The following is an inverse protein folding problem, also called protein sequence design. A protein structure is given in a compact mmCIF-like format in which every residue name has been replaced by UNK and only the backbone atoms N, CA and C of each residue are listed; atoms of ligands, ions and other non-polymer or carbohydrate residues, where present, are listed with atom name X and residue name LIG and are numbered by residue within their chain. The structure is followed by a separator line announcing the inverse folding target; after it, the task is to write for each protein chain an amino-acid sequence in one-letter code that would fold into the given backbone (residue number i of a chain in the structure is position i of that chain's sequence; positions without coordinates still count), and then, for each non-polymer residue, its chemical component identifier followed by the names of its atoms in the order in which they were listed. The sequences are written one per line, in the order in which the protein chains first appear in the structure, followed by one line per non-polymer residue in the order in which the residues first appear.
data_IF_680284581393
#
_entry.id   IF_680284581393
#
_cell.length_a   1.000
_cell.length_b   1.000
_cell.length_c   1.000
_cell.angle_alpha   90.00
_cell.angle_beta   90.00
_cell.angle_gamma   90.00
#
_symmetry.space_group_name_H-M   'P 1'
#
loop_
_entity.id
_entity.type
_entity.pdbx_description
1 polymer ?
#
# COMPACT_ATOMS: atom_id res chain seq x y z
N UNK A 1 24.05 13.14 15.66
CA UNK A 1 25.15 11.99 14.99
C UNK A 1 26.03 11.62 16.09
N UNK A 2 26.51 12.06 16.60
CA UNK A 2 27.32 10.91 18.12
C UNK A 2 26.82 10.21 19.10
N UNK A 3 25.74 10.58 18.88
CA UNK A 3 24.79 10.01 20.11
C UNK A 3 23.34 8.99 19.72
N UNK A 4 23.41 8.91 17.69
CA UNK A 4 22.72 8.40 17.13
C UNK A 4 23.04 7.03 17.00
N UNK A 5 21.85 5.72 17.25
CA UNK A 5 22.35 4.41 16.71
C UNK A 5 22.79 4.39 15.32
N UNK A 6 23.93 3.38 14.87
CA UNK A 6 24.08 3.17 13.37
C UNK A 6 23.18 3.96 12.43
N UNK A 7 21.92 2.44 12.34
CA UNK A 7 21.09 2.61 11.58
C UNK A 7 20.08 4.47 11.27
N UNK A 8 19.87 4.74 12.62
CA UNK A 8 19.73 5.95 12.63
C UNK A 8 20.49 7.20 11.88
N UNK A 9 21.40 6.99 12.05
CA UNK A 9 22.85 7.67 11.90
C UNK A 9 22.52 7.69 9.74
N UNK A 10 22.89 6.61 9.40
CA UNK A 10 22.25 6.34 8.32
C UNK A 10 21.03 7.20 7.13
N UNK A 11 19.66 6.84 8.11
CA UNK A 11 18.44 7.29 7.98
C UNK A 11 18.69 8.75 7.36
N UNK A 12 19.54 9.40 8.25
CA UNK A 12 19.75 11.17 8.68
C UNK A 12 20.72 11.53 7.25
N UNK A 13 21.93 10.66 7.05
CA UNK A 13 22.65 10.44 5.57
C UNK A 13 22.34 10.42 4.36
N UNK A 14 21.15 9.58 4.54
CA UNK A 14 20.51 9.20 2.91
C UNK A 14 19.78 10.69 3.00
N UNK A 15 19.11 11.00 3.72
CA UNK A 15 17.88 12.55 3.41
C UNK A 15 19.07 13.50 2.88
N UNK A 16 20.30 13.19 2.98
CA UNK A 16 20.99 14.47 2.80
C UNK A 16 21.67 14.51 1.69
N UNK A 17 22.02 15.37 0.89
CA UNK A 17 22.75 15.55 -0.61
C UNK A 17 24.07 15.20 -0.62
N UNK A 18 24.30 14.76 -1.94
CA UNK A 18 25.77 13.39 -1.73
C UNK A 18 26.77 14.72 -1.51
N UNK A 19 27.03 15.86 -1.65
CA UNK A 19 27.65 17.05 -0.95
C UNK A 19 28.09 16.92 0.65
N UNK A 20 26.72 17.05 0.98
CA UNK A 20 27.16 16.45 2.31
C UNK A 20 27.42 15.55 3.27
N UNK A 21 27.17 14.24 2.78
CA UNK A 21 27.24 13.08 3.31
C UNK A 21 28.67 12.61 4.17
N UNK A 22 29.61 13.49 3.23
CA UNK A 22 30.82 13.27 3.61
C UNK A 22 31.06 14.27 4.80
N UNK A 23 30.64 15.50 4.97
CA UNK A 23 30.55 16.37 6.15
C UNK A 23 30.18 15.56 7.70
N UNK A 24 28.88 14.83 6.83
CA UNK A 24 27.92 14.15 8.35
C UNK A 24 28.91 12.72 8.40
N UNK A 25 29.10 11.74 7.98
CA UNK A 25 30.48 11.50 8.37
C UNK A 25 31.98 11.46 8.88
N UNK A 26 31.97 12.62 8.55
CA UNK A 26 33.27 13.18 9.46
C UNK A 26 33.19 13.42 11.00
N UNK A 27 31.57 13.37 11.12
CA UNK A 27 31.18 14.05 12.67
C UNK A 27 31.22 12.69 13.24
N UNK A 28 31.22 11.75 12.86
CA UNK A 28 30.66 10.41 13.23
C UNK A 28 32.45 9.88 13.99
N UNK A 29 32.15 9.36 14.96
CA UNK A 29 33.48 8.52 15.60
C UNK A 29 34.01 7.26 14.98
N UNK A 30 35.29 6.63 14.90
CA UNK A 30 35.92 6.07 13.95
C UNK A 30 34.95 4.32 13.35
N UNK A 31 34.68 3.78 14.66
CA UNK A 31 33.97 2.58 15.09
C UNK A 31 32.09 3.12 13.96
N UNK A 32 31.32 4.15 14.41
CA UNK A 32 30.33 3.94 13.67
C UNK A 32 30.22 4.46 13.03
N UNK A 33 31.10 5.24 12.16
CA UNK A 33 31.83 5.57 10.78
C UNK A 33 31.63 4.49 9.67
N UNK A 34 32.68 3.58 10.35
CA UNK A 34 32.75 2.26 9.79
C UNK A 34 31.24 1.49 9.53
N UNK A 35 30.64 1.54 10.53
CA UNK A 35 29.41 0.61 10.79
C UNK A 35 28.50 1.36 9.74
N UNK A 36 28.36 2.95 10.01
CA UNK A 36 27.24 3.39 8.85
C UNK A 36 27.69 3.39 7.36
N UNK A 37 29.01 3.29 6.94
CA UNK A 37 29.50 3.37 5.44
C UNK A 37 28.91 1.30 5.29
N UNK A 38 29.33 0.41 5.81
CA UNK A 38 28.95 -0.82 6.15
C UNK A 38 27.50 -0.78 5.38
N UNK A 39 26.43 -0.26 6.35
CA UNK A 39 24.91 -0.21 6.30
C UNK A 39 24.82 0.44 4.91
N UNK A 40 25.31 1.48 4.40
CA UNK A 40 24.73 2.38 2.99
C UNK A 40 25.29 2.06 1.90
N UNK A 41 25.62 0.30 1.92
CA UNK A 41 25.61 -0.30 0.95
C UNK A 41 24.50 -1.05 0.63
N UNK A 42 23.42 -1.21 1.48
CA UNK A 42 22.72 -1.69 1.12
C UNK A 42 21.41 -0.74 0.75
N UNK A 43 20.27 -1.69 0.39
CA UNK A 43 18.87 -0.17 -0.29
C UNK A 43 18.51 0.33 0.99
N UNK A 44 17.57 1.60 0.83
CA UNK A 44 16.64 1.78 2.24
C UNK A 44 15.82 0.96 2.54
N UNK A 45 14.81 0.49 1.44
CA UNK A 45 14.10 -0.53 1.49
C UNK A 45 14.04 -1.91 1.73
N UNK A 46 15.43 -2.29 2.05
CA UNK A 46 15.77 -3.65 2.22
C UNK A 46 15.70 -3.95 4.11
N UNK A 47 16.05 -5.36 4.34
CA UNK A 47 16.33 -4.99 5.69
C UNK A 47 17.81 -5.43 6.34
N UNK A 48 18.66 -4.34 5.48
CA UNK A 48 20.22 -4.21 5.84
C UNK A 48 19.86 -3.07 6.19
N UNK A 49 19.45 -2.30 5.12
CA UNK A 49 19.21 -0.49 5.32
C UNK A 49 18.20 -0.53 6.54
N UNK A 50 17.57 -1.28 6.86
CA UNK A 50 16.81 -1.00 8.42
C UNK A 50 17.48 -1.58 9.85
N UNK A 51 18.77 -2.38 9.21
CA UNK A 51 19.17 -2.79 9.93
C UNK A 51 20.25 -2.24 11.27
N UNK A 52 20.09 -2.61 12.30
CA UNK A 52 20.99 -2.29 13.71
C UNK A 52 22.05 -3.39 13.95
N UNK A 53 23.32 -3.11 13.41
CA UNK A 53 24.51 -3.70 14.09
C UNK A 53 25.16 -4.03 14.96
N UNK A 54 24.14 -3.36 16.35
CA UNK A 54 24.38 -3.18 17.69
C UNK A 54 23.66 -4.35 18.25
N UNK A 55 24.10 -5.39 18.55
CA UNK A 55 23.18 -6.46 19.55
C UNK A 55 23.88 -6.79 20.33
N UNK A 56 22.71 -7.62 21.41
CA UNK A 56 23.96 -8.42 22.52
C UNK A 56 23.68 -9.48 22.21
N UNK A 57 24.70 -10.18 22.50
CA UNK A 57 25.64 -11.43 21.99
C UNK A 57 25.80 -12.30 23.16
N UNK A 58 25.53 -13.65 23.03
CA UNK A 58 26.03 -14.42 24.33
C UNK A 58 26.61 -15.31 23.61
N UNK A 59 27.75 -16.46 24.60
CA UNK A 59 28.05 -17.61 24.22
C UNK A 59 26.95 -18.92 24.80
N UNK A 60 27.01 -19.88 23.95
CA UNK A 60 26.21 -21.02 24.42
C UNK A 60 26.90 -21.92 25.62
N UNK A 61 28.20 -21.28 26.10
CA UNK A 61 28.30 -22.80 26.88
C UNK A 61 28.46 -21.36 28.13
N UNK A 62 28.47 -19.68 28.37
CA UNK A 62 28.14 -18.89 29.28
C UNK A 62 26.53 -19.58 30.24
N UNK A 63 27.09 -19.81 31.87
CA UNK A 63 26.13 -19.45 32.44
C UNK A 63 25.00 -18.35 32.60
N UNK A 64 23.90 -18.54 33.09
CA UNK A 64 22.71 -17.11 33.31
C UNK A 64 23.09 -15.94 33.70
N UNK A 65 24.12 -16.54 35.03
CA UNK A 65 24.69 -15.42 36.22
C UNK A 65 25.77 -14.32 35.00
N UNK A 66 26.57 -15.29 34.71
CA UNK A 66 27.78 -14.90 33.56
C UNK A 66 26.99 -13.80 32.26
N UNK A 67 25.83 -14.38 31.51
CA UNK A 67 25.29 -13.91 30.62
C UNK A 67 24.81 -12.47 31.04
N UNK A 68 24.01 -12.51 32.31
CA UNK A 68 23.40 -11.23 33.08
C UNK A 68 24.50 -10.52 33.14
N UNK A 69 25.28 -10.98 34.00
CA UNK A 69 26.64 -9.71 34.38
C UNK A 69 27.21 -9.41 33.04
N UNK A 70 27.78 -9.88 31.91
CA UNK A 70 27.72 -9.58 30.77
C UNK A 70 26.57 -8.47 29.98
N UNK A 71 25.77 -8.50 30.19
CA UNK A 71 24.82 -7.98 29.14
C UNK A 71 24.57 -6.76 30.18
N UNK A 72 24.85 -6.75 31.49
CA UNK A 72 24.43 -5.02 32.27
C UNK A 72 25.73 -4.19 31.86
N UNK A 73 27.02 -4.82 31.55
CA UNK A 73 28.17 -4.02 30.48
C UNK A 73 27.62 -3.50 29.55
N UNK A 74 27.05 -4.21 28.75
CA UNK A 74 26.98 -3.70 27.33
C UNK A 74 26.01 -3.30 27.19
N UNK A 75 24.73 -3.27 27.88
CA UNK A 75 23.67 -1.99 28.06
C UNK A 75 23.80 -0.99 27.70
N UNK A 76 24.95 0.01 28.12
CA UNK A 76 25.07 1.37 27.50
C UNK A 76 25.70 1.62 25.86
N UNK A 77 25.84 0.24 25.13
CA UNK A 77 26.41 0.06 24.09
C UNK A 77 25.51 -0.27 22.79
N UNK A 78 24.30 -0.95 23.31
CA UNK A 78 23.80 -1.41 22.82
C UNK A 78 22.12 -0.66 22.82
N UNK A 79 21.63 -0.08 21.82
CA UNK A 79 20.15 0.74 21.86
C UNK A 79 18.75 -0.18 22.84
N UNK A 80 18.36 -0.95 22.20
CA UNK A 80 17.37 -2.44 22.36
C UNK A 80 18.20 -3.51 22.54
N UNK A 81 17.57 -3.79 23.43
CA UNK A 81 18.10 -5.50 24.52
C UNK A 81 16.86 -5.78 24.39
N UNK A 82 16.13 -6.27 24.11
CA UNK A 82 14.83 -6.85 23.99
C UNK A 82 15.25 -8.17 24.18
N UNK A 83 16.04 -9.13 23.24
CA UNK A 83 16.64 -10.45 23.01
C UNK A 83 18.29 -10.65 23.03
N UNK A 84 18.86 -11.41 23.89
CA UNK A 84 20.34 -11.52 23.19
C UNK A 84 20.52 -12.94 22.50
N UNK A 85 21.49 -12.48 21.26
CA UNK A 85 21.48 -14.02 20.09
C UNK A 85 22.84 -14.54 20.59
N UNK A 86 22.63 -15.29 20.90
CA UNK A 86 23.35 -16.87 20.94
C UNK A 86 24.00 -17.50 19.85
N UNK A 87 25.55 -16.80 19.80
CA UNK A 87 26.39 -17.35 18.41
C UNK A 87 27.46 -18.19 18.40
N UNK A 88 27.83 -18.98 17.74
CA UNK A 88 29.52 -19.44 17.79
C UNK A 88 30.24 -18.77 17.20
N UNK A 89 31.41 -19.31 17.39
CA UNK A 89 33.10 -18.70 17.27
C UNK A 89 32.56 -18.20 15.36
N UNK A 90 32.11 -18.45 15.14
CA UNK A 90 32.01 -18.00 13.77
C UNK A 90 30.72 -17.30 13.60
N UNK A 91 30.19 -16.88 14.14
CA UNK A 91 28.67 -15.44 14.46
C UNK A 91 27.98 -15.89 13.84
N UNK A 92 27.78 -17.28 13.69
CA UNK A 92 26.41 -18.01 12.98
C UNK A 92 25.42 -18.18 14.59
N UNK A 93 24.11 -18.10 14.24
CA UNK A 93 23.02 -17.75 14.80
C UNK A 93 22.26 -19.02 15.38
N UNK A 94 23.44 -19.78 16.58
CA UNK A 94 22.26 -20.64 17.46
C UNK A 94 21.25 -20.86 18.12
N UNK A 95 20.63 -19.89 18.74
CA UNK A 95 19.55 -19.41 19.65
C UNK A 95 19.27 -17.90 19.60
N UNK A 96 18.46 -17.60 20.70
CA UNK A 96 17.80 -16.57 20.74
C UNK A 96 17.39 -16.80 22.23
N UNK A 97 17.36 -15.03 23.40
CA UNK A 97 17.27 -15.59 24.83
C UNK A 97 16.45 -14.17 25.40
N UNK A 98 15.34 -14.23 25.54
CA UNK A 98 15.28 -12.73 26.15
C UNK A 98 15.18 -12.37 27.40
N UNK A 99 15.10 -11.07 27.64
CA UNK A 99 15.80 -10.98 28.97
C UNK A 99 14.43 -11.46 30.39
N UNK A 100 13.46 -11.61 29.86
CA UNK A 100 12.80 -12.53 30.92
C UNK A 100 13.00 -13.97 30.86
N UNK A 101 13.86 -14.79 29.55
CA UNK A 101 13.79 -15.83 30.26
C UNK A 101 15.25 -15.83 31.11
N UNK A 102 16.15 -14.82 30.43
CA UNK A 102 17.58 -15.14 31.68
C UNK A 102 16.71 -14.68 33.23
N UNK A 103 15.89 -14.00 33.51
CA UNK A 103 15.74 -13.20 34.58
C UNK A 103 15.06 -14.38 35.40
N UNK A 104 14.42 -15.55 34.92
CA UNK A 104 13.60 -16.96 35.27
C UNK A 104 14.34 -17.75 35.04
N UNK A 105 15.24 -18.30 34.90
CA UNK A 105 16.09 -19.12 34.57
C UNK A 105 16.87 -19.44 35.74
N UNK A 106 17.29 -20.80 36.24
CA UNK A 106 18.53 -20.80 37.29
C UNK A 106 19.62 -20.23 36.97
N UNK A 107 20.41 -19.45 37.49
CA UNK A 107 21.75 -18.76 37.56
C UNK A 107 22.80 -19.68 36.92
N UNK A 108 22.94 -20.86 37.69
CA UNK A 108 23.77 -21.76 37.18
C UNK A 108 23.42 -22.71 35.72
N UNK A 109 22.37 -22.59 34.90
CA UNK A 109 22.58 -23.39 33.46
C UNK A 109 22.82 -22.90 33.00
N UNK A 110 23.67 -23.45 32.00
CA UNK A 110 24.26 -22.74 30.45
C UNK A 110 23.07 -22.12 29.56
N UNK A 111 23.31 -21.08 29.06
CA UNK A 111 22.72 -20.64 28.13
C UNK A 111 22.29 -21.50 26.74
N UNK A 112 23.05 -22.23 26.36
CA UNK A 112 22.14 -23.62 25.57
C UNK A 112 21.16 -24.19 26.11
N UNK A 113 20.78 -24.45 27.32
CA UNK A 113 19.65 -24.96 27.75
C UNK A 113 18.48 -24.01 28.06
N UNK A 114 18.57 -22.58 27.97
CA UNK A 114 17.77 -21.26 28.04
C UNK A 114 17.01 -21.29 26.74
N UNK A 115 17.94 -20.81 25.68
CA UNK A 115 17.90 -20.76 24.91
C UNK A 115 16.63 -21.63 23.66
N UNK A 116 16.09 -20.36 22.86
CA UNK A 116 15.28 -20.42 21.40
C UNK A 116 15.85 -21.33 20.83
N UNK A 117 15.36 -22.18 20.11
CA UNK A 117 16.33 -22.70 18.68
C UNK A 117 15.07 -22.52 17.33
N UNK A 118 13.85 -22.62 17.50
CA UNK A 118 13.25 -22.11 16.84
C UNK A 118 13.31 -20.18 16.58
N UNK A 119 13.60 -20.11 15.13
CA UNK A 119 13.82 -18.20 14.71
C UNK A 119 13.63 -18.41 13.36
N UNK A 120 13.07 -16.98 13.76
CA UNK A 120 12.08 -16.60 12.46
C UNK A 120 13.37 -15.24 12.26
N UNK A 121 14.22 -15.68 11.10
CA UNK A 121 15.17 -14.66 10.27
C UNK A 121 14.90 -14.08 9.21
N UNK A 122 15.65 -13.08 8.74
CA UNK A 122 15.72 -12.03 7.36
C UNK A 122 16.84 -12.14 6.65
N UNK A 123 16.78 -12.53 5.28
CA UNK A 123 18.03 -11.75 4.80
C UNK A 123 18.47 -10.40 4.44
N UNK A 124 19.46 -9.68 4.22
CA UNK A 124 19.84 -8.28 3.92
C UNK A 124 18.86 -8.11 3.30
N UNK A 125 18.61 -8.91 1.85
CA UNK A 125 18.23 -8.40 0.87
C UNK A 125 16.51 -8.46 0.84
N UNK A 126 15.87 -8.43 2.25
CA UNK A 126 14.45 -9.15 2.01
C UNK A 126 13.77 -7.80 2.18
N UNK A 127 13.09 -7.05 1.44
CA UNK A 127 11.90 -6.17 1.54
C UNK A 127 11.80 -5.85 2.83
N UNK A 128 11.37 -4.28 3.09
CA UNK A 128 10.92 -4.13 4.30
C UNK A 128 9.03 -4.26 4.68
N UNK A 129 8.49 -4.65 3.54
CA UNK A 129 7.07 -4.71 3.73
C UNK A 129 6.85 -6.25 3.97
N UNK A 130 7.99 -7.31 3.02
CA UNK A 130 8.05 -8.76 3.92
C UNK A 130 8.35 -8.70 5.60
N UNK A 131 9.73 -7.87 5.42
CA UNK A 131 9.92 -7.83 6.92
C UNK A 131 8.64 -7.40 7.69
N UNK A 132 7.71 -6.30 7.73
CA UNK A 132 7.13 -5.57 8.59
C UNK A 132 5.95 -6.40 8.97
N UNK A 133 5.52 -7.66 7.69
CA UNK A 133 4.69 -8.83 7.87
C UNK A 133 5.18 -9.98 8.56
N UNK A 134 6.22 -10.07 8.14
CA UNK A 134 7.37 -11.28 9.52
C UNK A 134 7.02 -10.72 11.03
N UNK A 135 7.34 -9.84 11.02
CA UNK A 135 7.50 -9.14 12.74
C UNK A 135 5.60 -9.10 13.45
N UNK A 136 4.92 -8.47 12.57
CA UNK A 136 3.72 -8.83 12.63
C UNK A 136 3.11 -9.64 13.28
N UNK A 137 3.49 -10.91 12.36
CA UNK A 137 2.58 -12.33 12.17
C UNK A 137 3.16 -13.05 13.76
N UNK A 138 4.47 -13.25 14.00
CA UNK A 138 5.75 -13.74 14.35
C UNK A 138 5.21 -13.06 16.28
N UNK A 139 4.91 -11.68 16.31
CA UNK A 139 4.79 -11.24 17.23
C UNK A 139 6.18 -10.48 17.56
N UNK A 140 7.08 -10.99 17.03
CA UNK A 140 8.72 -10.63 17.59
C UNK A 140 8.77 -9.01 17.71
N UNK A 141 10.03 -8.67 18.91
CA UNK A 141 10.34 -7.04 18.98
C UNK A 141 11.69 -6.69 18.20
N UNK A 142 12.02 -7.48 17.89
CA UNK A 142 13.30 -7.85 16.84
C UNK A 142 13.74 -8.91 15.68
N UNK A 143 14.03 -8.94 14.91
CA UNK A 143 14.14 -10.22 14.04
C UNK A 143 15.68 -9.92 13.80
N UNK A 144 16.12 -11.29 13.71
CA UNK A 144 17.70 -11.35 13.09
C UNK A 144 17.76 -11.31 11.60
N UNK A 145 18.49 -10.43 11.13
CA UNK A 145 19.48 -10.09 9.83
C UNK A 145 20.42 -11.63 9.54
N UNK A 146 20.79 -12.29 8.91
CA UNK A 146 21.63 -13.38 8.63
C UNK A 146 21.98 -13.12 7.33
N UNK A 147 23.35 -13.03 6.94
CA UNK A 147 24.05 -12.76 5.45
C UNK A 147 23.99 -14.44 4.80
N UNK A 148 24.23 -14.57 4.09
CA UNK A 148 24.51 -15.87 2.72
C UNK A 148 25.49 -16.86 3.44
N UNK A 149 26.47 -16.78 4.57
CA UNK A 149 26.85 -17.77 5.27
C UNK A 149 25.98 -18.05 6.43
N UNK A 150 24.98 -17.22 6.69
CA UNK A 150 23.97 -17.46 8.14
C UNK A 150 24.97 -17.28 9.32
N UNK A 151 25.40 -16.17 9.25
CA UNK A 151 26.30 -14.77 10.09
C UNK A 151 24.92 -13.92 10.47
N UNK A 152 24.87 -14.06 11.62
CA UNK A 152 24.38 -12.80 12.24
C UNK A 152 25.03 -11.35 11.89
N UNK A 153 24.25 -10.47 10.84
CA UNK A 153 25.13 -9.43 10.37
C UNK A 153 24.10 -8.32 11.52
N UNK A 154 22.76 -8.03 12.11
CA UNK A 154 22.20 -7.21 12.88
C UNK A 154 21.16 -7.47 13.10
N UNK A 155 20.29 -6.84 13.45
CA UNK A 155 18.86 -7.18 13.72
C UNK A 155 18.10 -6.10 12.75
N UNK A 156 16.58 -6.12 12.80
CA UNK A 156 15.58 -5.22 12.21
C UNK A 156 14.75 -5.24 13.59
N UNK A 157 14.41 -4.07 14.44
CA UNK A 157 13.24 -4.06 15.55
C UNK A 157 12.07 -3.44 15.44
N UNK A 158 11.36 -3.29 16.34
CA UNK A 158 9.69 -3.03 16.16
C UNK A 158 9.86 -1.72 16.02
N UNK A 159 10.33 -0.83 16.59
CA UNK A 159 10.62 0.85 15.97
C UNK A 159 10.33 1.28 14.77
N UNK A 160 11.37 0.65 14.10
CA UNK A 160 11.95 0.68 12.43
C UNK A 160 10.55 0.36 11.93
N UNK A 161 10.41 -0.81 12.22
CA UNK A 161 9.02 -1.51 11.53
C UNK A 161 7.93 -0.92 11.74
N UNK A 162 7.32 0.11 12.40
CA UNK A 162 6.38 1.38 13.19
C UNK A 162 6.51 2.06 11.75
N UNK A 163 7.59 2.84 11.57
CA UNK A 163 8.18 3.87 10.31
C UNK A 163 7.94 3.32 9.42
N UNK A 164 8.02 1.87 8.83
CA UNK A 164 8.42 1.46 7.60
C UNK A 164 6.89 1.29 7.27
N UNK A 165 6.14 1.00 8.27
CA UNK A 165 4.53 0.76 8.22
C UNK A 165 3.77 2.20 7.80
N UNK A 166 4.18 3.18 8.60
CA UNK A 166 3.85 4.20 8.48
C UNK A 166 4.20 5.12 7.15
N UNK A 167 4.96 4.95 6.70
CA UNK A 167 5.70 5.21 5.51
C UNK A 167 4.98 4.77 4.35
N UNK A 168 4.98 3.26 4.30
CA UNK A 168 3.77 2.05 3.29
C UNK A 168 2.49 2.77 3.12
N UNK A 169 2.18 3.22 4.35
CA UNK A 169 0.62 3.65 4.05
C UNK A 169 0.14 4.69 3.65
N UNK A 170 0.93 5.83 3.78
CA UNK A 170 1.17 7.37 3.36
C UNK A 170 1.71 7.11 1.72
N UNK A 171 2.66 6.14 1.41
CA UNK A 171 2.58 5.84 -0.13
C UNK A 171 1.68 5.23 -0.79
N UNK A 172 1.13 4.52 -0.03
CA UNK A 172 -0.23 3.68 -0.65
C UNK A 172 -1.59 4.75 -0.55
N UNK A 173 -2.02 5.75 0.62
CA UNK A 173 -2.15 6.42 0.00
C UNK A 173 -2.36 7.56 -1.14
N UNK A 174 -1.47 8.26 -1.08
CA UNK A 174 -0.71 8.63 -2.56
C UNK A 174 -0.58 8.21 -3.63
N UNK A 175 -0.55 7.29 -3.88
CA UNK A 175 -0.70 6.33 -5.32
C UNK A 175 -2.65 5.71 -5.09
N UNK A 176 -3.29 5.73 -4.04
CA UNK A 176 -4.71 5.85 -4.51
C UNK A 176 -5.06 6.93 -5.08
N UNK A 177 -4.83 8.10 -4.66
CA UNK A 177 -4.84 9.49 -5.26
C UNK A 177 -4.02 9.77 -6.58
N UNK A 178 -4.02 8.84 -7.18
CA UNK A 178 -3.31 9.04 -8.65
C UNK A 178 -2.00 9.96 -8.32
N UNK A 179 -1.28 9.63 -7.59
CA UNK A 179 -0.38 10.91 -7.89
C UNK A 179 1.05 9.71 -7.39
N UNK A 180 2.28 9.67 -8.12
CA UNK A 180 3.75 9.30 -7.45
C UNK A 180 3.85 9.54 -6.12
N UNK A 181 4.39 8.63 -5.09
CA UNK A 181 4.85 9.00 -3.49
C UNK A 181 5.35 10.01 -3.29
N UNK A 182 5.48 10.89 -2.10
CA UNK A 182 6.34 12.01 -2.15
C UNK A 182 7.77 11.41 -1.21
N UNK A 183 8.99 11.70 -1.74
CA UNK A 183 10.30 11.54 -0.45
C UNK A 183 10.62 11.87 0.18
N UNK A 184 9.84 13.32 0.69
CA UNK A 184 9.76 14.44 1.33
C UNK A 184 8.14 15.09 1.60
N UNK A 185 8.46 15.50 3.12
CA UNK A 185 7.16 16.13 3.48
C UNK A 185 6.42 17.31 3.10
N UNK A 186 5.31 17.44 2.72
CA UNK A 186 4.42 17.65 1.62
C UNK A 186 5.06 19.63 1.56
N UNK A 187 5.79 20.49 2.22
CA UNK A 187 5.72 21.40 2.67
C UNK A 187 7.38 21.89 2.08
N UNK A 188 8.22 20.95 2.66
CA UNK A 188 9.74 20.37 2.37
C UNK A 188 9.92 19.77 0.69
N UNK A 189 8.69 19.49 -0.50
CA UNK A 189 8.71 19.10 -1.37
C UNK A 189 9.46 20.29 -2.46
N UNK A 190 9.73 20.26 -3.62
CA UNK A 190 9.95 21.51 -4.38
C UNK A 190 9.01 21.91 -5.63
N UNK A 191 8.04 22.41 -5.70
CA UNK A 191 7.22 23.17 -6.73
C UNK A 191 8.12 22.20 -7.93
N UNK A 192 8.97 22.13 -8.81
CA UNK A 192 9.37 21.09 -9.87
C UNK A 192 9.43 20.02 -9.37
N UNK A 193 9.76 19.23 -8.59
CA UNK A 193 9.09 17.83 -8.10
C UNK A 193 8.17 17.50 -8.04
N UNK A 194 7.24 18.31 -7.50
CA UNK A 194 5.73 17.98 -7.14
C UNK A 194 5.28 18.02 -8.40
N UNK A 195 5.14 19.01 -9.31
CA UNK A 195 4.87 18.75 -10.50
C UNK A 195 4.77 17.84 -11.70
N UNK A 196 6.18 17.38 -10.99
CA UNK A 196 6.81 16.01 -12.24
C UNK A 196 6.31 14.75 -11.48
N UNK A 197 6.35 14.62 -9.98
CA UNK A 197 5.30 13.19 -9.58
C UNK A 197 3.73 13.27 -9.94
N UNK A 198 3.35 14.74 -10.03
CA UNK A 198 2.07 14.29 -10.45
C UNK A 198 1.82 14.56 -11.72
N UNK A 199 2.13 15.13 -13.13
CA UNK A 199 2.38 15.15 -14.15
C UNK A 199 2.24 14.05 -14.77
N UNK A 200 3.33 12.99 -14.40
CA UNK A 200 3.29 11.61 -15.29
C UNK A 200 1.66 11.22 -15.52
N UNK A 201 1.27 10.68 -14.29
CA UNK A 201 -0.09 10.33 -14.33
C UNK A 201 -0.98 10.80 -14.55
N UNK A 202 -1.06 12.44 -14.28
CA UNK A 202 -2.30 12.92 -14.72
C UNK A 202 -2.33 12.72 -16.54
N UNK A 203 -0.93 12.82 -17.19
CA UNK A 203 -0.95 12.53 -18.57
C UNK A 203 -1.23 11.63 -19.27
N UNK A 204 -1.22 10.26 -18.35
CA UNK A 204 -1.69 9.05 -18.55
C UNK A 204 -3.32 9.15 -18.41
N UNK A 205 -3.82 9.72 -17.56
CA UNK A 205 -5.15 9.66 -17.18
C UNK A 205 -5.88 10.76 -18.47
N UNK A 206 -5.56 11.75 -18.82
CA UNK A 206 -5.69 12.25 -19.85
C UNK A 206 -5.53 12.12 -21.17
N UNK A 207 -4.59 10.99 -21.46
CA UNK A 207 -4.77 10.05 -22.92
C UNK A 207 -6.16 9.41 -22.49
N UNK A 208 -6.33 8.58 -21.74
CA UNK A 208 -7.25 7.62 -21.04
C UNK A 208 -8.60 8.62 -21.44
N UNK A 209 -8.60 9.67 -20.94
CA UNK A 209 -9.85 10.64 -20.56
C UNK A 209 -10.34 11.11 -22.75
N UNK A 210 -9.51 11.15 -23.22
CA UNK A 210 -9.23 11.29 -24.95
C UNK A 210 -10.42 10.37 -25.42
N UNK A 211 -9.69 9.17 -25.31
CA UNK A 211 -10.83 7.79 -25.35
C UNK A 211 -12.53 8.07 -25.20
N UNK A 212 -12.99 8.72 -24.27
CA UNK A 212 -14.24 9.00 -24.07
C UNK A 212 -14.82 10.09 -25.23
N UNK A 213 -14.04 11.54 -25.70
CA UNK A 213 -14.30 11.80 -27.02
C UNK A 213 -14.92 10.96 -28.27
N UNK A 214 -13.95 9.90 -28.26
CA UNK A 214 -13.66 9.37 -29.16
C UNK A 214 -15.01 8.57 -29.54
N UNK A 215 -15.44 7.84 -28.06
CA UNK A 215 -16.59 6.92 -27.85
C UNK A 215 -17.83 8.29 -28.33
N UNK A 216 -17.59 9.35 -27.87
CA UNK A 216 -18.86 10.07 -27.57
C UNK A 216 -19.24 10.50 -29.25
N UNK A 217 -18.09 10.45 -30.56
CA UNK A 217 -18.22 10.49 -31.82
C UNK A 217 -18.79 9.44 -32.50
N UNK A 218 -19.10 7.95 -32.23
CA UNK A 218 -19.20 6.99 -31.93
C UNK A 218 -20.73 6.70 -32.05
N UNK A 219 -21.43 7.85 -30.92
CA UNK A 219 -22.88 7.86 -30.53
C UNK A 219 -23.50 9.39 -31.15
N UNK A 220 -22.92 9.94 -31.83
CA UNK A 220 -23.20 11.67 -32.15
C UNK A 220 -24.70 11.32 -33.41
N UNK A 221 -24.94 10.35 -33.44
CA UNK A 221 -26.42 10.65 -34.12
C UNK A 221 -27.38 9.96 -33.40
N UNK A 222 -26.93 9.10 -32.63
CA UNK A 222 -27.57 9.05 -31.38
C UNK A 222 -28.34 10.25 -30.40
N UNK A 223 -27.12 10.87 -30.42
CA UNK A 223 -27.22 11.95 -29.54
C UNK A 223 -28.18 12.80 -30.03
N UNK A 224 -27.82 12.91 -31.34
CA UNK A 224 -28.80 14.22 -32.22
C UNK A 224 -30.11 13.82 -32.13
N UNK A 225 -30.69 12.47 -32.18
CA UNK A 225 -31.70 12.15 -31.93
C UNK A 225 -32.37 12.24 -30.76
N UNK A 226 -32.17 12.31 -29.61
CA UNK A 226 -32.24 12.30 -28.17
C UNK A 226 -31.77 13.23 -27.49
N UNK A 227 -31.28 14.94 -27.74
CA UNK A 227 -30.34 15.87 -27.02
C UNK A 227 -30.53 15.47 -25.11
N UNK A 228 -31.73 14.97 -24.76
CA UNK A 228 -32.03 14.56 -23.39
C UNK A 228 -31.01 13.66 -22.84
N UNK A 229 -30.80 12.81 -23.08
CA UNK A 229 -29.71 11.94 -23.17
C UNK A 229 -28.46 12.69 -22.38
N UNK A 230 -27.97 13.61 -23.18
CA UNK A 230 -26.94 14.56 -22.81
C UNK A 230 -26.79 14.92 -21.38
N UNK A 231 -28.19 15.49 -20.89
CA UNK A 231 -28.19 15.81 -19.62
C UNK A 231 -27.87 14.87 -18.74
N UNK A 232 -28.11 13.56 -18.71
CA UNK A 232 -27.79 12.58 -17.80
C UNK A 232 -26.18 11.75 -17.89
N UNK A 233 -25.58 12.12 -19.11
CA UNK A 233 -24.31 11.63 -19.10
C UNK A 233 -23.25 12.09 -17.96
N UNK A 234 -23.09 13.20 -17.10
CA UNK A 234 -22.32 13.50 -15.85
C UNK A 234 -22.93 12.55 -15.05
N UNK A 235 -24.58 12.36 -14.91
CA UNK A 235 -24.94 11.54 -13.86
C UNK A 235 -24.58 10.13 -13.60
N UNK A 236 -24.63 9.44 -14.71
CA UNK A 236 -24.63 8.09 -14.93
C UNK A 236 -22.76 7.80 -14.68
N UNK A 237 -22.14 8.74 -15.50
CA UNK A 237 -20.96 8.53 -15.60
C UNK A 237 -20.31 8.56 -14.46
N UNK A 238 -19.90 9.67 -13.70
CA UNK A 238 -20.30 9.87 -12.14
C UNK A 238 -20.19 8.91 -11.49
N UNK A 239 -21.56 8.58 -10.94
CA UNK A 239 -22.38 7.44 -10.62
C UNK A 239 -21.26 6.19 -10.22
N UNK A 240 -21.51 5.62 -11.84
CA UNK A 240 -20.50 4.49 -12.20
C UNK A 240 -18.77 5.09 -11.61
N UNK A 241 -17.90 5.73 -11.64
CA UNK A 241 -16.80 5.97 -11.26
C UNK A 241 -16.85 5.70 -10.03
N UNK A 242 -17.51 6.39 -9.18
CA UNK A 242 -17.66 6.64 -7.64
C UNK A 242 -17.96 5.14 -6.81
N UNK A 243 -18.70 4.62 -7.56
CA UNK A 243 -18.25 2.94 -7.14
C UNK A 243 -17.83 2.28 -7.69
N UNK A 244 -17.13 2.62 -8.25
CA UNK A 244 -16.04 1.87 -9.07
C UNK A 244 -14.65 2.13 -7.88
N UNK A 245 -14.46 3.78 -7.53
CA UNK A 245 -13.19 3.67 -6.88
C UNK A 245 -13.78 3.35 -5.28
N UNK A 246 -14.84 3.23 -4.89
CA UNK A 246 -15.19 2.40 -3.49
C UNK A 246 -14.67 1.56 -3.59
N UNK A 247 -15.17 0.81 -4.49
CA UNK A 247 -14.91 -0.60 -4.58
C UNK A 247 -13.57 -0.97 -4.97
N UNK A 248 -12.67 -0.29 -5.09
CA UNK A 248 -11.13 -0.23 -5.38
C UNK A 248 -10.98 0.14 -4.13
N UNK A 249 -10.79 1.27 -3.86
CA UNK A 249 -10.27 1.67 -2.43
C UNK A 249 -10.74 0.28 -0.78
N UNK A 250 -11.72 0.17 -1.39
CA UNK A 250 -11.97 -0.83 -0.03
C UNK A 250 -11.13 -2.26 -0.55
N UNK A 251 -11.35 -2.95 -1.48
CA UNK A 251 -10.22 -4.45 -2.08
C UNK A 251 -9.24 -3.64 -1.21
N UNK A 252 -8.13 -2.92 -1.77
CA UNK A 252 -7.40 -2.86 -1.54
C UNK A 252 -6.62 -2.47 -0.19
N UNK A 253 -7.72 -2.07 0.94
CA UNK A 253 -7.76 -1.71 2.07
C UNK A 253 -7.42 -3.39 2.83
N UNK A 254 -8.58 -4.24 2.06
CA UNK A 254 -8.43 -5.48 2.85
C UNK A 254 -7.43 -6.22 2.19
N UNK A 255 -7.33 -6.24 0.81
CA UNK A 255 -5.44 -6.90 0.16
C UNK A 255 -4.25 -7.00 1.64
N UNK A 256 -4.18 -4.87 1.85
CA UNK A 256 -3.37 -4.64 2.95
C UNK A 256 -3.30 -5.09 4.11
N UNK A 257 -4.08 -5.37 4.33
CA UNK A 257 -4.69 -5.92 6.08
C UNK A 257 -4.34 -7.51 6.17
N UNK A 258 -4.53 -8.19 4.70
CA UNK A 258 -4.46 -9.43 4.36
C UNK A 258 -5.93 -10.02 4.46
N UNK A 259 -6.95 -9.62 4.75
CA UNK A 259 -8.00 -10.24 4.55
C UNK A 259 -8.20 -10.87 3.60
N UNK A 260 -7.82 -10.24 2.36
CA UNK A 260 -8.28 -10.79 1.21
C UNK A 260 -7.04 -11.28 0.25
N UNK A 261 -7.02 -12.47 -0.45
CA UNK A 261 -5.63 -13.41 -0.88
C UNK A 261 -6.34 -13.12 -2.46
N UNK A 262 -4.98 -13.60 -3.39
CA UNK A 262 -5.50 -13.25 -4.65
C UNK A 262 -6.53 -14.74 -5.18
N UNK A 263 -6.71 -15.70 -4.40
CA UNK A 263 -7.22 -17.02 -4.54
C UNK A 263 -8.61 -16.45 -4.47
N UNK A 264 -8.88 -15.54 -3.42
CA UNK A 264 -10.44 -15.03 -3.20
C UNK A 264 -11.05 -14.10 -4.21
N UNK A 265 -10.59 -13.86 -5.68
CA UNK A 265 -11.16 -13.11 -6.54
C UNK A 265 -12.59 -13.16 -6.85
N UNK A 266 -12.69 -14.85 -7.05
CA UNK A 266 -14.29 -15.16 -7.35
C UNK A 266 -14.99 -14.56 -6.49
N UNK A 267 -14.49 -15.10 -5.15
CA UNK A 267 -15.94 -14.63 -3.82
C UNK A 267 -16.11 -12.79 -3.86
N UNK A 268 -14.82 -12.10 -4.34
CA UNK A 268 -15.11 -10.80 -4.58
C UNK A 268 -15.91 -10.34 -5.64
N UNK A 269 -15.58 -11.18 -6.65
CA UNK A 269 -16.76 -10.59 -7.82
C UNK A 269 -17.80 -11.07 -7.73
N UNK A 270 -18.27 -12.16 -7.18
CA UNK A 270 -19.87 -12.57 -6.78
C UNK A 270 -20.60 -11.33 -5.72
N UNK A 271 -19.60 -11.10 -4.85
CA UNK A 271 -19.94 -9.93 -3.83
C UNK A 271 -20.24 -8.63 -4.21
N UNK A 272 -19.74 -8.02 -5.24
CA UNK A 272 -18.99 -6.85 -6.13
C UNK A 272 -20.34 -6.72 -7.40
N UNK A 273 -20.79 -8.02 -7.63
CA UNK A 273 -21.80 -8.19 -8.22
C UNK A 273 -23.43 -7.81 -7.89
N UNK A 274 -23.38 -8.29 -6.81
CA UNK A 274 -24.60 -8.27 -5.93
C UNK A 274 -24.66 -7.05 -5.19
N UNK A 275 -23.53 -6.05 -4.99
CA UNK A 275 -23.08 -4.90 -4.41
C UNK A 275 -23.61 -3.60 -5.28
N UNK A 276 -22.94 -3.87 -6.62
CA UNK A 276 -23.32 -2.93 -7.65
C UNK A 276 -24.70 -3.27 -8.39
N UNK A 277 -25.36 -3.83 -8.65
CA UNK A 277 -26.95 -4.64 -8.74
C UNK A 277 -27.54 -3.68 -7.68
N UNK A 278 -27.47 -4.02 -6.91
CA UNK A 278 -28.24 -2.76 -5.36
C UNK A 278 -28.22 -2.02 -5.43
N UNK A 279 -26.74 -1.29 -5.43
CA UNK A 279 -26.26 0.26 -5.58
C UNK A 279 -27.40 1.09 -6.88
N UNK A 280 -27.16 0.25 -8.27
CA UNK A 280 -27.68 0.69 -9.17
C UNK A 280 -28.91 0.59 -9.25
N UNK A 281 -29.67 -0.44 -8.64
CA UNK A 281 -30.92 -0.12 -8.37
C UNK A 281 -31.38 1.30 -7.70
N UNK A 282 -30.88 1.37 -6.26
CA UNK A 282 -31.10 2.43 -5.62
C UNK A 282 -31.03 3.56 -6.45
N UNK A 283 -29.39 3.69 -6.97
CA UNK A 283 -29.32 4.82 -7.75
C UNK A 283 -30.56 5.27 -9.18
N UNK A 284 -30.62 4.45 -9.04
CA UNK A 284 -31.59 4.11 -10.70
C UNK A 284 -32.80 4.57 -9.88
N UNK A 285 -33.92 4.46 -8.79
CA UNK A 285 -34.46 4.45 -8.63
C UNK A 285 -34.58 6.18 -7.64
N UNK A 286 -33.43 6.70 -7.40
CA UNK A 286 -33.39 8.01 -7.34
C UNK A 286 -33.73 9.09 -8.51
N UNK A 287 -32.96 8.21 -9.38
CA UNK A 287 -33.01 9.04 -10.64
C UNK A 287 -34.42 8.83 -11.66
N UNK A 288 -35.05 8.00 -11.34
CA UNK A 288 -36.62 7.75 -11.91
C UNK A 288 -37.35 8.55 -10.89
N UNK A 289 -36.97 9.01 -9.94
CA UNK A 289 -37.76 10.00 -8.91
C UNK A 289 -37.68 10.92 -9.43
N UNK A 290 -36.64 11.80 -9.43
CA UNK A 290 -36.06 12.94 -9.95
C UNK A 290 -36.69 12.98 -11.65
N UNK A 291 -36.54 12.24 -12.45
CA UNK A 291 -37.27 12.49 -13.49
C UNK A 291 -38.53 12.72 -13.68
N UNK A 292 -39.84 12.10 -12.86
CA UNK A 292 -41.09 12.02 -12.54
C UNK A 292 -41.08 13.63 -11.68
N UNK A 293 -40.16 13.86 -11.27
CA UNK A 293 -41.00 15.18 -9.81
C UNK A 293 -40.65 16.49 -11.35
N UNK A 294 -39.63 16.42 -12.12
CA UNK A 294 -39.04 17.38 -12.75
C UNK A 294 -40.11 17.74 -13.86
N UNK A 295 -40.31 16.74 -14.35
CA UNK A 295 -41.72 16.68 -15.61
C UNK A 295 -42.96 16.67 -15.08
N UNK A 296 -43.17 16.65 -13.22
CA UNK A 296 -44.65 16.89 -12.90
C UNK A 296 -44.44 18.29 -13.17
N UNK A 297 -43.25 19.17 -12.18
CA UNK A 297 -43.46 20.71 -11.84
C UNK A 297 -42.77 21.58 -13.00
N UNK A 298 -42.15 21.12 -13.88
CA UNK A 298 -41.37 21.66 -15.01
C UNK A 298 -41.78 21.27 -16.65
N UNK A 299 -42.31 20.13 -16.41
CA UNK A 299 -42.73 19.90 -17.96
C UNK A 299 -41.73 19.60 -18.75
N UNK A 300 -40.36 19.33 -18.49
CA UNK A 300 -39.18 19.35 -19.01
C UNK A 300 -38.84 18.44 -19.98
N UNK A 301 -39.21 17.23 -19.72
CA UNK A 301 -39.06 15.84 -20.74
C UNK A 301 -39.89 15.48 -21.81
N UNK A 302 -41.55 15.92 -21.92
CA UNK A 302 -42.50 15.79 -22.51
C UNK A 302 -43.07 14.07 -22.51
N UNK A 303 -43.52 13.74 -23.50
CA UNK A 303 -44.52 12.59 -23.54
C UNK A 303 -43.82 11.20 -23.73
N UNK A 304 -42.37 11.45 -23.69
CA UNK A 304 -41.54 10.62 -24.07
C UNK A 304 -40.62 9.91 -21.96
N UNK A 305 -41.24 10.77 -21.28
CA UNK A 305 -40.38 10.77 -19.90
C UNK A 305 -40.72 9.30 -19.50
N UNK A 306 -42.09 8.27 -19.53
CA UNK A 306 -41.59 7.05 -19.15
C UNK A 306 -40.34 6.63 -19.64
N UNK A 307 -39.98 6.85 -21.02
CA UNK A 307 -38.99 5.21 -21.59
C UNK A 307 -37.52 6.15 -21.10
N UNK A 308 -37.48 7.25 -21.21
CA UNK A 308 -36.39 8.24 -20.67
C UNK A 308 -35.90 7.27 -19.17
N UNK A 309 -36.70 7.54 -18.22
CA UNK A 309 -36.63 7.15 -17.15
C UNK A 309 -36.37 5.93 -16.72
N UNK A 310 -36.54 4.76 -17.84
CA UNK A 310 -36.91 3.25 -17.62
C UNK A 310 -35.15 3.17 -17.88
N UNK A 311 -35.14 4.32 -19.50
CA UNK A 311 -33.40 4.16 -19.97
C UNK A 311 -32.17 4.44 -19.18
N UNK A 312 -32.63 5.39 -18.19
CA UNK A 312 -31.97 6.30 -16.72
C UNK A 312 -31.26 5.08 -15.87
N UNK A 313 -32.67 4.32 -15.95
CA UNK A 313 -32.64 3.18 -14.35
C UNK A 313 -31.72 2.56 -15.06
N UNK A 314 -31.76 1.76 -16.03
CA UNK A 314 -31.28 0.26 -16.47
C UNK A 314 -29.96 1.13 -16.98
N UNK A 315 -29.14 2.22 -17.56
CA UNK A 315 -28.23 2.55 -17.46
C UNK A 315 -27.12 2.43 -16.07
N UNK A 316 -27.86 2.91 -15.17
CA UNK A 316 -27.48 3.20 -13.66
C UNK A 316 -27.34 2.17 -13.50
N UNK A 317 -28.16 0.95 -13.32
CA UNK A 317 -27.59 -0.30 -13.06
C UNK A 317 -26.28 -1.21 -13.63
N UNK A 318 -26.45 -0.70 -15.00
CA UNK A 318 -25.20 -1.30 -15.54
C UNK A 318 -24.11 -0.55 -15.63
N UNK A 319 -24.01 0.81 -15.51
CA UNK A 319 -22.57 1.46 -15.53
C UNK A 319 -22.27 1.41 -13.81
N UNK A 320 -22.99 1.37 -12.79
CA UNK A 320 -23.03 1.13 -11.22
C UNK A 320 -22.38 -0.12 -11.38
N UNK A 321 -22.64 -1.33 -11.15
CA UNK A 321 -22.32 -2.87 -11.82
C UNK A 321 -20.76 -2.47 -12.45
N UNK A 322 -20.49 -2.16 -13.40
CA UNK A 322 -19.45 -2.16 -14.36
C UNK A 322 -18.55 -1.65 -13.48
N UNK A 323 -18.74 -0.52 -12.73
CA UNK A 323 -18.08 0.31 -12.09
C UNK A 323 -17.10 -0.34 -10.80
N UNK A 324 -18.14 -1.04 -10.33
CA UNK A 324 -18.15 -1.96 -9.06
C UNK A 324 -17.01 -3.11 -9.42
N UNK A 325 -17.54 -4.19 -10.48
CA UNK A 325 -16.58 -5.16 -10.67
C UNK A 325 -15.05 -4.59 -11.31
N UNK A 326 -15.34 -3.73 -12.07
CA UNK A 326 -13.78 -3.18 -12.65
C UNK A 326 -12.99 -2.29 -11.37
N UNK A 327 -13.48 -1.45 -10.75
CA UNK A 327 -12.98 -1.28 -9.51
C UNK A 327 -12.18 -2.24 -8.71
N UNK A 328 -12.90 -2.93 -8.41
CA UNK A 328 -12.74 -4.37 -7.12
C UNK A 328 -11.46 -5.31 -8.20
N UNK A 329 -11.82 -5.99 -9.13
CA UNK A 329 -10.96 -6.48 -10.03
C UNK A 329 -9.57 -5.56 -10.51
N UNK A 330 -9.57 -4.58 -10.37
CA UNK A 330 -7.84 -4.05 -10.98
C UNK A 330 -6.93 -4.32 -10.03
N UNK A 331 -7.02 -4.40 -8.58
CA UNK A 331 -6.33 -4.18 -7.51
C UNK A 331 -5.95 -5.88 -8.15
N UNK A 332 -6.34 -6.81 -8.01
CA UNK A 332 -6.59 -7.75 -8.17
C UNK A 332 -5.32 -8.49 -9.64
N UNK A 333 -5.62 -8.12 -10.86
CA UNK A 333 -4.83 -7.39 -11.93
C UNK A 333 -3.47 -7.74 -11.99
N UNK A 334 -3.31 -5.97 -10.97
CA UNK A 334 -2.15 -5.17 -10.68
C UNK A 334 -1.16 -6.61 -9.96
N UNK A 335 -1.87 -6.78 -8.52
CA UNK A 335 -0.97 -7.48 -7.91
C UNK A 335 -0.56 -9.10 -8.29
N UNK A 336 -1.57 -9.34 -9.41
CA UNK A 336 -0.94 -10.87 -10.44
C UNK A 336 0.15 -10.63 -11.16
N UNK A 337 0.47 -9.27 -11.49
CA UNK A 337 1.81 -8.72 -12.47
C UNK A 337 2.88 -8.46 -11.48
N UNK A 338 2.85 -8.55 -10.04
CA UNK A 338 3.43 -7.92 -9.92
C UNK A 338 3.67 -6.38 -9.43
N UNK A 339 2.99 -5.89 -9.60
CA UNK A 339 2.36 -4.39 -9.76
C UNK A 339 1.92 -4.02 -7.97
N UNK A 340 2.23 -2.81 -7.81
CA UNK A 340 1.46 -2.19 -6.44
C UNK A 340 -0.06 -2.33 -6.37
N UNK A 341 -1.16 -2.98 -5.93
CA UNK A 341 -2.40 -2.73 -5.76
C UNK A 341 -2.69 -1.00 -5.76
N UNK A 342 -2.45 -0.35 -4.72
CA UNK A 342 -2.98 0.76 -4.84
C UNK A 342 -2.61 2.06 -5.89
N UNK A 343 -2.24 1.26 -7.18
CA UNK A 343 -1.27 2.16 -7.98
C UNK A 343 -2.97 1.78 -8.85
N UNK A 344 -4.09 0.82 -8.44
CA UNK A 344 -5.38 1.11 -9.11
C UNK A 344 -6.24 2.46 -8.46
N UNK A 345 -5.88 3.01 -8.60
CA UNK A 345 -6.30 4.44 -8.16
C UNK A 345 -7.46 4.87 -8.67
N UNK A 346 -8.06 5.58 -7.67
CA UNK A 346 -9.32 6.06 -7.85
C UNK A 346 -9.78 6.88 -8.89
N UNK A 347 -8.79 7.88 -9.83
CA UNK A 347 -8.63 8.20 -10.53
C UNK A 347 -8.69 7.57 -11.94
N UNK A 348 -7.92 6.77 -12.17
CA UNK A 348 -7.67 5.57 -13.38
C UNK A 348 -9.21 4.64 -13.28
N UNK A 349 -9.59 4.27 -12.21
CA UNK A 349 -10.74 3.79 -12.23
C UNK A 349 -11.91 4.61 -12.49
N UNK A 350 -12.32 6.13 -12.54
CA UNK A 350 -13.06 6.65 -12.91
C UNK A 350 -12.69 7.22 -14.59
N UNK A 351 -11.78 7.43 -14.75
CA UNK A 351 -11.61 7.05 -16.03
C UNK A 351 -11.87 5.97 -16.94
N UNK A 352 -11.61 5.12 -16.46
CA UNK A 352 -11.76 3.58 -17.14
C UNK A 352 -13.20 3.57 -17.51
N UNK A 353 -14.08 3.88 -16.46
CA UNK A 353 -15.51 3.88 -16.03
C UNK A 353 -16.40 5.00 -16.79
N UNK A 354 -15.51 6.22 -17.56
CA UNK A 354 -15.83 7.56 -18.26
C UNK A 354 -16.03 6.88 -19.22
N UNK A 355 -14.75 5.86 -20.45
CA UNK A 355 -14.92 5.66 -21.25
C UNK A 355 -16.25 4.41 -21.84
N UNK A 356 -16.12 3.36 -20.77
CA UNK A 356 -16.99 2.31 -20.59
C UNK A 356 -18.24 2.71 -19.82
N UNK A 357 -18.52 3.13 -19.21
CA UNK A 357 -19.99 3.37 -18.82
C UNK A 357 -20.80 4.41 -19.65
N UNK A 358 -19.87 5.47 -20.85
CA UNK A 358 -20.48 5.77 -21.90
C UNK A 358 -20.91 5.28 -22.77
N UNK A 359 -20.49 3.24 -23.39
CA UNK A 359 -20.68 2.73 -23.91
C UNK A 359 -21.81 1.98 -23.98
N UNK A 360 -21.92 1.50 -22.22
CA UNK A 360 -22.90 0.76 -21.70
C UNK A 360 -23.85 1.83 -21.85
N UNK A 361 -24.10 3.16 -21.65
CA UNK A 361 -25.00 3.91 -21.49
C UNK A 361 -25.30 4.33 -23.08
N UNK A 362 -25.06 4.27 -23.80
CA UNK A 362 -25.64 4.50 -25.21
C UNK A 362 -26.15 3.45 -25.97
N UNK A 363 -25.16 2.46 -25.59
CA UNK A 363 -25.66 0.83 -26.22
C UNK A 363 -27.40 0.91 -25.03
N UNK A 364 -27.92 1.00 -23.83
CA UNK A 364 -29.03 0.72 -23.27
C UNK A 364 -30.06 1.80 -24.00
N UNK A 365 -29.51 3.02 -24.17
CA UNK A 365 -30.20 4.19 -24.23
C UNK A 365 -30.98 3.72 -26.26
N UNK A 366 -29.65 3.15 -26.92
CA UNK A 366 -29.88 2.75 -28.07
C UNK A 366 -31.10 1.56 -28.15
N UNK A 367 -31.11 0.34 -27.60
CA UNK A 367 -31.83 -0.66 -27.28
C UNK A 367 -33.43 -0.17 -26.81
N UNK A 368 -33.16 0.40 -25.92
CA UNK A 368 -34.50 1.49 -25.31
C UNK A 368 -35.48 2.30 -25.76
N UNK A 369 -34.84 3.33 -26.47
CA UNK A 369 -35.21 4.78 -26.83
C UNK A 369 -34.98 5.23 -28.02
N UNK A 370 -34.11 4.44 -28.76
CA UNK A 370 -33.99 4.88 -30.29
C UNK A 370 -34.80 3.76 -31.08
N UNK A 371 -35.05 2.63 -30.51
CA UNK A 371 -35.56 1.57 -31.55
C UNK A 371 -37.11 1.74 -32.07
N UNK A 372 -37.63 2.80 -31.73
CA UNK A 372 -38.48 3.54 -32.37
C UNK A 372 -38.77 4.74 -32.62
#
# INVERSE_FOLDING_TARGET
MRLLAPDDAVDVIQEVGPEQRDEFLALLDEPTRREVVALLAYKDDEAGGLMNPRFARLRPESTVDEAISYLRREAPTVDQMYYAYVLDQGQHLLGVVSLRQLFSADPAKPIREVMKTDLVSVAPDTDQKEVSTLVRDSRLLAIPVLDADRRMVGIVTVDDIVDVVEEEASRDIQNLGGSEALDRPYLHTTLPEMIRKRAGWLAILFIGEMFTATAMGFFEDELAKAVVLALFLPLIISSGGNSGSQATSLVIQAMALGDIRLRDWFRVIRRELFTGLALGIILGLIGLTRIFAWQTMFKTYGPQTPILAVTILCALIGVVTFGTLAGSMLPFILRRCGLNPASASAPFVATLVDVTGLIIYFTIAKAIMLRH
#
